data_IF_699207329129
#
_entry.id   IF_699207329129
#
_cell.length_a   1.000
_cell.length_b   1.000
_cell.length_c   1.000
_cell.angle_alpha   90.00
_cell.angle_beta   90.00
_cell.angle_gamma   90.00
#
_symmetry.space_group_name_H-M   'P 1'
#
loop_
_entity.id
_entity.type
_entity.pdbx_description
1 polymer ?
#
# COMPACT_ATOMS: atom_id res chain seq x y z
N UNK A 1 15.40 -28.42 1.99
CA UNK A 1 14.30 -28.40 2.71
C UNK A 1 13.20 -29.25 2.42
N UNK A 2 12.57 -30.31 3.00
CA UNK A 2 11.23 -30.68 2.60
C UNK A 2 10.16 -29.73 2.86
N UNK A 3 9.42 -29.75 1.78
CA UNK A 3 8.05 -28.75 1.73
C UNK A 3 7.65 -29.44 2.98
N UNK A 4 6.73 -28.38 3.74
CA UNK A 4 6.36 -28.57 5.06
C UNK A 4 5.09 -28.77 3.91
N UNK A 5 4.14 -29.77 4.72
CA UNK A 5 2.78 -30.71 4.27
C UNK A 5 1.92 -29.73 4.95
N UNK A 6 0.64 -29.81 4.29
CA UNK A 6 -0.50 -29.07 4.48
C UNK A 6 -0.84 -29.64 5.83
N UNK A 7 -1.64 -28.84 7.01
CA UNK A 7 -2.04 -29.58 7.79
C UNK A 7 -3.55 -29.75 7.54
N UNK A 8 -4.09 -31.10 8.26
CA UNK A 8 -5.20 -31.47 7.50
C UNK A 8 -6.38 -30.42 8.36
N UNK A 9 -6.24 -29.76 9.42
CA UNK A 9 -7.27 -28.78 10.10
C UNK A 9 -5.99 -27.24 10.35
N UNK A 10 -7.00 -26.34 10.70
CA UNK A 10 -6.52 -25.28 11.16
C UNK A 10 -7.90 -24.47 11.81
N UNK A 11 -7.14 -23.86 12.67
CA UNK A 11 -8.79 -22.68 13.24
C UNK A 11 -8.70 -21.61 12.34
N UNK A 12 -7.94 -20.68 11.66
CA UNK A 12 -8.41 -20.00 10.93
C UNK A 12 -7.66 -20.30 9.61
N UNK A 13 -7.99 -19.95 8.51
CA UNK A 13 -7.18 -19.68 6.83
C UNK A 13 -7.42 -18.89 6.39
N UNK A 14 -6.07 -17.92 5.76
CA UNK A 14 -6.50 -16.64 5.41
C UNK A 14 -6.25 -17.26 4.27
N UNK A 15 -6.79 -17.03 2.83
CA UNK A 15 -6.59 -16.75 1.66
C UNK A 15 -6.19 -15.70 1.04
N UNK A 16 -4.58 -15.62 0.57
CA UNK A 16 -4.10 -14.65 -0.13
C UNK A 16 -3.08 -13.93 0.87
N UNK A 17 -1.59 -14.18 -0.12
CA UNK A 17 -0.05 -13.74 0.56
C UNK A 17 0.29 -12.26 0.36
N UNK A 18 -0.78 -11.49 0.31
CA UNK A 18 -0.96 -9.93 -0.19
C UNK A 18 -0.32 -9.03 1.57
N UNK A 19 -0.05 -7.96 1.10
CA UNK A 19 -0.14 -7.04 2.82
C UNK A 19 -1.14 -7.31 3.60
N UNK A 20 -2.04 -7.55 2.74
CA UNK A 20 -3.65 -7.36 3.72
C UNK A 20 -3.69 -9.04 4.34
N UNK A 21 -3.46 -9.99 3.78
CA UNK A 21 -3.26 -11.02 4.87
C UNK A 21 -2.50 -11.30 4.73
N UNK A 22 -0.96 -10.98 5.15
CA UNK A 22 0.10 -11.18 6.52
C UNK A 22 -0.15 -10.09 7.27
N UNK A 23 -0.53 -9.10 6.97
CA UNK A 23 -0.87 -7.82 7.92
C UNK A 23 -1.74 -8.74 8.90
N UNK A 24 -2.84 -9.51 8.77
CA UNK A 24 -3.62 -9.77 9.36
C UNK A 24 -3.24 -11.00 10.25
N UNK A 25 -2.56 -12.31 9.51
CA UNK A 25 -2.03 -13.12 10.10
C UNK A 25 -1.21 -12.74 11.15
N UNK A 26 -0.38 -11.56 10.94
CA UNK A 26 0.16 -11.18 12.15
C UNK A 26 -0.19 -10.53 13.40
N UNK A 27 -1.38 -9.52 13.18
CA UNK A 27 -2.18 -9.02 14.05
C UNK A 27 -2.85 -9.99 15.03
N UNK A 28 -3.52 -11.44 14.15
CA UNK A 28 -3.73 -12.61 14.61
C UNK A 28 -2.99 -12.94 15.81
N UNK A 29 -1.98 -13.29 15.07
CA UNK A 29 -0.87 -13.99 15.85
C UNK A 29 -0.23 -12.80 17.35
N UNK A 30 0.04 -11.37 17.19
CA UNK A 30 -0.26 -10.74 18.45
C UNK A 30 -1.45 -10.76 19.02
N UNK A 31 -2.72 -11.00 19.00
CA UNK A 31 -3.72 -11.21 19.64
C UNK A 31 -4.02 -12.62 20.15
N UNK A 32 -2.35 -13.62 20.00
CA UNK A 32 -2.41 -15.03 21.04
C UNK A 32 -3.46 -15.90 20.12
N UNK A 33 -3.83 -15.66 18.95
CA UNK A 33 -4.43 -16.75 17.75
C UNK A 33 -3.31 -17.60 17.47
N UNK A 34 -3.57 -18.77 17.90
CA UNK A 34 -2.78 -19.90 17.62
C UNK A 34 -3.35 -20.97 16.22
N UNK A 35 -2.76 -21.47 15.68
CA UNK A 35 -3.11 -22.51 14.72
C UNK A 35 -3.79 -21.76 12.82
N UNK A 36 -3.07 -20.68 12.78
CA UNK A 36 -3.48 -19.47 11.98
C UNK A 36 -2.95 -20.54 10.36
N UNK A 37 -3.41 -20.84 9.79
CA UNK A 37 -3.23 -21.04 8.23
C UNK A 37 -2.89 -19.77 7.31
N UNK A 38 -1.99 -19.02 6.17
CA UNK A 38 -1.81 -18.40 5.12
C UNK A 38 -1.79 -19.24 4.05
N UNK A 39 -3.01 -19.24 3.06
CA UNK A 39 -1.93 -19.78 1.69
C UNK A 39 -2.19 -18.74 0.38
N UNK A 40 -1.34 -18.90 -0.15
CA UNK A 40 -0.97 -18.01 -1.24
C UNK A 40 -0.85 -19.08 -2.13
N UNK A 41 -1.68 -18.24 -3.66
CA UNK A 41 -1.10 -19.15 -4.86
C UNK A 41 0.09 -19.31 -5.54
N UNK A 42 0.55 -18.25 -4.98
CA UNK A 42 2.01 -17.75 -5.88
C UNK A 42 3.45 -17.64 -5.06
N UNK A 43 3.91 -16.63 -5.14
CA UNK A 43 4.73 -15.89 -3.97
C UNK A 43 3.66 -15.20 -3.27
N UNK A 44 4.34 -14.54 -2.09
CA UNK A 44 3.99 -13.84 -1.46
C UNK A 44 4.35 -12.37 -2.25
N UNK A 45 3.35 -11.28 -2.06
CA UNK A 45 3.21 -10.08 -2.90
C UNK A 45 2.85 -10.12 -4.41
N UNK A 46 2.78 -11.34 -5.24
CA UNK A 46 2.39 -11.06 -6.37
C UNK A 46 1.21 -10.74 -6.84
N UNK A 47 0.39 -10.32 -6.11
CA UNK A 47 -0.72 -9.85 -6.41
C UNK A 47 -0.87 -8.01 -6.70
N UNK A 48 -1.64 -7.41 -6.20
CA UNK A 48 -1.48 -5.54 -6.10
C UNK A 48 -0.65 -5.45 -5.01
N UNK A 49 -0.33 -5.76 -4.20
CA UNK A 49 0.81 -5.10 -3.21
C UNK A 49 2.46 -5.02 -4.23
N UNK A 50 2.82 -5.63 -4.82
CA UNK A 50 3.79 -5.64 -5.50
C UNK A 50 3.35 -4.30 -6.23
N UNK A 51 3.17 -4.04 -6.97
CA UNK A 51 2.18 -3.13 -7.90
C UNK A 51 2.20 -1.69 -7.36
N UNK A 52 2.22 -1.66 -6.06
CA UNK A 52 1.85 -0.47 -4.79
C UNK A 52 3.03 0.46 -5.01
N UNK A 53 2.52 2.15 -5.13
CA UNK A 53 3.87 2.79 -5.19
C UNK A 53 4.21 2.91 -3.74
N UNK A 54 3.31 2.57 -2.92
CA UNK A 54 4.35 2.56 -1.57
C UNK A 54 3.73 3.95 -0.92
N UNK A 55 3.10 4.98 -1.08
CA UNK A 55 2.84 5.97 -0.75
C UNK A 55 2.19 5.92 0.42
N UNK A 56 2.38 6.40 1.70
CA UNK A 56 1.89 6.39 3.27
C UNK A 56 1.55 7.88 3.64
N UNK A 57 0.14 8.54 3.18
CA UNK A 57 -0.23 9.06 4.17
C UNK A 57 -0.90 9.35 5.65
N UNK A 58 -1.05 10.05 6.83
CA UNK A 58 -2.19 9.67 8.07
C UNK A 58 -3.17 9.98 7.87
N UNK A 59 -3.07 11.62 7.38
CA UNK A 59 -4.45 12.22 7.57
C UNK A 59 -5.48 11.53 6.36
N UNK A 60 -6.87 11.19 6.58
CA UNK A 60 -7.99 10.75 5.99
C UNK A 60 -9.25 11.47 5.76
N UNK A 61 -9.87 11.10 4.87
CA UNK A 61 -11.43 11.94 5.35
C UNK A 61 -12.12 10.95 6.58
N UNK A 62 -11.39 10.44 7.17
CA UNK A 62 -12.66 9.94 8.52
C UNK A 62 -11.67 9.67 9.43
N UNK A 63 -11.85 9.67 10.50
CA UNK A 63 -11.75 9.74 11.92
C UNK A 63 -11.05 8.52 12.45
N UNK A 64 -11.71 7.11 11.70
CA UNK A 64 -11.62 5.49 11.85
C UNK A 64 -10.37 5.47 10.88
N UNK A 65 -10.32 6.02 9.50
CA UNK A 65 -9.05 5.64 8.88
C UNK A 65 -7.90 6.75 9.06
N UNK A 66 -7.95 7.72 9.59
CA UNK A 66 -7.21 8.55 10.54
C UNK A 66 -5.97 8.13 11.18
N UNK A 67 -7.06 7.28 12.31
CA UNK A 67 -6.65 6.60 13.58
C UNK A 67 -5.93 5.13 12.81
N UNK A 68 -6.46 4.46 11.96
CA UNK A 68 -6.04 3.68 11.50
C UNK A 68 -4.73 3.52 10.68
N UNK A 69 -4.75 4.59 9.77
CA UNK A 69 -3.15 4.78 9.07
C UNK A 69 -2.29 5.08 9.82
N UNK A 70 -2.33 6.03 11.55
CA UNK A 70 -1.65 6.31 12.03
C UNK A 70 -1.14 4.98 13.18
N UNK A 71 -2.01 4.12 13.43
CA UNK A 71 -1.33 3.18 14.08
C UNK A 71 -0.46 2.31 13.28
N UNK A 72 -0.87 2.52 11.96
CA UNK A 72 0.25 1.75 10.66
C UNK A 72 1.24 2.49 11.16
N UNK A 73 1.60 3.71 10.78
CA UNK A 73 2.68 3.98 10.69
C UNK A 73 3.70 3.96 12.30
N UNK A 74 3.05 4.05 13.36
CA UNK A 74 3.67 2.87 14.22
C UNK A 74 4.19 2.20 14.25
N UNK A 75 3.39 1.42 13.44
CA UNK A 75 3.91 -0.22 13.12
C UNK A 75 4.36 -0.16 12.64
N UNK A 76 4.83 0.48 11.48
CA UNK A 76 6.25 0.66 10.31
C UNK A 76 7.74 1.13 11.09
N UNK A 77 7.74 1.64 11.89
CA UNK A 77 8.67 2.01 12.84
C UNK A 77 9.47 1.39 13.54
N UNK A 78 8.10 0.69 14.27
CA UNK A 78 8.67 -0.75 14.88
C UNK A 78 8.94 -2.08 14.40
N UNK A 79 8.23 -2.45 13.20
CA UNK A 79 8.15 -3.52 12.64
C UNK A 79 9.76 -3.82 12.32
N UNK A 80 10.68 -3.12 11.87
CA UNK A 80 11.79 -3.25 11.89
C UNK A 80 12.95 -4.15 13.04
N UNK A 81 12.11 -3.76 13.97
CA UNK A 81 12.85 -3.92 15.51
C UNK A 81 12.17 -5.66 15.75
N UNK A 82 10.91 -5.97 15.06
CA UNK A 82 10.21 -7.06 15.18
C UNK A 82 10.16 -8.21 14.72
N UNK A 83 10.74 -7.81 13.38
CA UNK A 83 11.25 -9.01 11.77
C UNK A 83 12.61 -8.72 11.94
N UNK A 84 13.00 -10.22 11.16
CA UNK A 84 14.14 -10.04 10.41
C UNK A 84 14.56 -9.40 9.09
N UNK A 85 13.02 -8.76 8.66
CA UNK A 85 13.38 -7.80 7.63
C UNK A 85 12.85 -6.68 7.81
N UNK A 86 13.72 -5.61 7.29
CA UNK A 86 13.31 -4.42 7.70
C UNK A 86 12.39 -3.70 6.23
N UNK A 87 11.00 -3.58 6.87
CA UNK A 87 9.83 -3.19 6.09
C UNK A 87 9.94 -1.93 5.19
N UNK A 88 11.42 -1.32 5.28
CA UNK A 88 11.48 -0.13 3.68
C UNK A 88 10.67 1.27 4.27
N UNK A 89 10.80 1.35 5.37
CA UNK A 89 9.64 2.50 5.61
C UNK A 89 10.63 4.15 5.67
N UNK A 90 10.15 5.07 4.90
CA UNK A 90 10.95 6.17 5.12
C UNK A 90 10.36 7.20 5.10
N UNK A 91 10.49 7.89 6.13
CA UNK A 91 9.32 8.69 6.58
C UNK A 91 9.99 10.42 6.24
N UNK A 92 9.87 10.66 5.35
CA UNK A 92 10.14 11.98 4.52
C UNK A 92 9.30 12.88 4.45
N UNK A 93 8.25 12.87 5.24
CA UNK A 93 7.37 13.88 5.07
C UNK A 93 6.07 13.35 3.75
N UNK A 94 5.50 14.20 3.03
CA UNK A 94 4.81 13.99 2.33
C UNK A 94 3.68 15.71 1.95
N UNK A 95 3.97 16.23 0.69
CA UNK A 95 3.46 17.42 0.47
C UNK A 95 1.79 17.16 -0.01
N UNK A 96 0.73 18.02 -0.10
CA UNK A 96 -0.15 17.89 -1.04
C UNK A 96 -0.23 19.18 -1.71
N UNK A 97 -0.39 18.92 -2.91
CA UNK A 97 -0.36 20.99 -3.26
C UNK A 97 -2.12 20.55 -3.63
N UNK A 98 -2.07 22.47 -3.63
CA UNK A 98 -3.54 22.89 -3.95
C UNK A 98 -3.58 23.61 -5.33
N UNK A 99 -3.68 23.32 -6.66
CA UNK A 99 -4.03 24.34 -7.88
C UNK A 99 -5.49 24.75 -7.88
N UNK A 100 -6.30 24.42 -7.09
CA UNK A 100 -7.37 25.61 -7.11
C UNK A 100 -7.76 25.97 -5.97
N UNK A 101 -8.91 26.90 -5.73
CA UNK A 101 -8.88 27.32 -4.73
C UNK A 101 -10.34 26.61 -3.57
N UNK A 102 -10.60 25.55 -4.60
CA UNK A 102 -11.58 25.02 -3.80
C UNK A 102 -10.67 23.86 -2.85
N UNK A 103 -9.54 23.18 -3.82
CA UNK A 103 -8.31 22.57 -2.80
C UNK A 103 -7.72 23.14 -2.09
N UNK A 104 -7.22 24.45 -2.29
CA UNK A 104 -6.68 25.77 -1.16
C UNK A 104 -7.87 25.26 0.31
N UNK A 105 -8.48 25.48 -0.02
CA UNK A 105 -9.87 25.59 1.28
C UNK A 105 -10.13 24.18 1.80
N UNK A 106 -10.13 22.81 0.81
CA UNK A 106 -9.96 21.65 1.48
C UNK A 106 -8.62 21.79 2.84
N UNK A 107 -7.63 22.07 2.15
CA UNK A 107 -6.50 21.80 2.98
C UNK A 107 -6.17 22.54 4.13
N UNK A 108 -6.70 23.72 4.41
CA UNK A 108 -7.06 24.99 5.16
C UNK A 108 -8.31 23.97 6.26
N UNK A 109 -9.24 23.36 6.30
CA UNK A 109 -9.85 23.10 6.72
C UNK A 109 -9.74 21.33 7.48
N UNK A 110 -8.14 20.79 6.50
CA UNK A 110 -7.56 19.45 6.58
C UNK A 110 -6.88 19.66 7.73
N UNK A 111 -6.02 20.89 7.40
CA UNK A 111 -5.17 21.75 8.69
C UNK A 111 -5.93 21.60 10.03
N UNK A 112 -6.74 21.99 10.02
CA UNK A 112 -7.65 22.34 11.56
C UNK A 112 -8.15 20.66 11.96
N UNK A 113 -8.71 20.31 11.36
CA UNK A 113 -8.83 18.45 11.84
C UNK A 113 -7.56 18.02 11.89
N UNK A 114 -6.41 18.13 11.49
CA UNK A 114 -5.16 17.16 11.52
C UNK A 114 -4.41 17.49 13.19
N UNK A 115 -4.79 18.68 13.90
CA UNK A 115 -5.18 18.86 14.99
C UNK A 115 -5.38 18.10 16.22
N UNK A 116 -6.61 17.66 15.64
CA UNK A 116 -7.61 16.93 16.51
C UNK A 116 -6.93 15.27 17.15
N UNK A 117 -6.14 15.50 15.70
CA UNK A 117 -5.26 13.67 16.08
C UNK A 117 -3.46 13.94 16.53
N UNK A 118 -3.40 14.95 16.71
CA UNK A 118 -2.03 15.56 16.81
C UNK A 118 -1.17 15.57 15.88
N UNK A 119 -1.56 15.58 14.98
CA UNK A 119 -0.81 15.67 13.54
C UNK A 119 -0.04 16.62 13.06
N UNK A 120 1.09 17.25 12.72
CA UNK A 120 1.73 18.18 12.98
C UNK A 120 1.94 18.57 11.32
N UNK A 121 0.39 19.10 11.00
CA UNK A 121 -0.21 19.22 9.49
C UNK A 121 -0.12 20.64 9.39
N UNK A 122 0.97 21.51 8.42
CA UNK A 122 1.09 22.48 8.24
C UNK A 122 0.77 22.97 6.38
N UNK A 123 0.63 24.23 6.76
CA UNK A 123 0.04 25.16 5.42
C UNK A 123 1.33 25.36 5.19
N UNK A 124 1.56 25.50 3.75
CA UNK A 124 2.68 26.47 3.24
C UNK A 124 2.48 26.75 1.71
N UNK A 125 3.08 27.46 1.47
CA UNK A 125 3.55 28.00 0.33
C UNK A 125 3.87 27.50 -0.85
N UNK A 126 2.95 27.60 -2.12
CA UNK A 126 3.93 27.21 -3.43
C UNK A 126 5.65 27.35 -3.35
N UNK A 127 6.10 28.46 -2.98
CA UNK A 127 7.72 28.03 -2.92
C UNK A 127 8.41 27.50 -1.91
N UNK A 128 7.60 27.25 -0.68
CA UNK A 128 8.21 26.31 0.28
C UNK A 128 8.01 25.28 -0.09
N UNK A 129 7.04 24.97 -0.80
CA UNK A 129 6.86 23.36 -1.50
C UNK A 129 7.95 23.06 -2.80
N UNK A 130 8.18 24.04 -3.21
CA UNK A 130 9.12 23.99 -4.43
C UNK A 130 10.64 23.85 -3.75
N UNK A 131 10.94 24.36 -2.46
CA UNK A 131 12.27 24.59 -1.45
C UNK A 131 12.04 22.80 -1.40
N UNK A 132 11.14 22.61 -0.69
CA UNK A 132 11.19 20.86 -0.15
C UNK A 132 10.98 20.06 -1.11
N UNK A 133 10.61 20.16 -2.34
CA UNK A 133 10.75 19.35 -3.45
C UNK A 133 11.20 19.59 -4.89
N UNK A 134 12.69 20.20 -5.03
CA UNK A 134 13.17 21.41 -6.09
C UNK A 134 12.74 20.77 -7.74
N UNK A 135 12.41 19.52 -8.05
CA UNK A 135 11.84 19.27 -9.43
C UNK A 135 10.79 19.21 -9.69
N UNK A 136 9.37 20.24 -8.93
CA UNK A 136 8.00 20.78 -9.15
C UNK A 136 8.63 22.03 -9.84
N UNK A 137 7.59 22.59 -10.74
CA UNK A 137 7.25 23.69 -11.04
C UNK A 137 6.07 24.38 -10.49
N UNK A 138 5.84 25.76 -10.15
CA UNK A 138 5.36 26.56 -9.19
C UNK A 138 4.02 27.30 -9.73
N UNK A 139 4.29 26.86 -11.15
CA UNK A 139 3.37 27.48 -11.97
C UNK A 139 1.50 27.08 -11.75
N UNK A 140 0.74 27.77 -11.72
CA UNK A 140 -0.61 27.74 -11.61
C UNK A 140 -0.78 26.62 -9.87
N UNK A 141 0.16 26.51 -9.13
CA UNK A 141 0.13 26.46 -7.69
C UNK A 141 -0.10 27.30 -6.63
N UNK A 142 -1.23 27.15 -5.90
CA UNK A 142 -1.86 28.20 -5.24
C UNK A 142 -1.26 28.01 -3.44
N UNK A 143 -0.52 26.98 -3.27
CA UNK A 143 0.24 26.27 -2.07
C UNK A 143 0.25 25.02 -1.68
N UNK A 144 0.31 24.51 -0.64
CA UNK A 144 0.14 22.90 -0.17
C UNK A 144 0.06 22.54 1.17
N UNK A 145 -0.13 21.65 1.77
CA UNK A 145 0.14 20.81 3.02
C UNK A 145 1.30 20.08 3.03
N UNK A 146 2.06 20.55 4.21
CA UNK A 146 3.21 19.61 4.00
C UNK A 146 2.84 18.99 5.58
N UNK A 147 2.73 17.15 6.03
CA UNK A 147 2.88 16.22 7.08
C UNK A 147 4.21 15.52 7.41
N UNK A 148 5.02 16.27 7.97
CA UNK A 148 6.45 15.39 8.35
C UNK A 148 6.51 14.17 8.33
N UNK A 149 5.71 13.46 9.01
CA UNK A 149 5.58 12.11 9.71
C UNK A 149 4.89 11.40 8.53
N UNK A 150 4.49 11.85 7.31
CA UNK A 150 3.87 10.60 6.33
C UNK A 150 5.45 10.43 5.82
N UNK A 151 5.21 9.59 4.70
CA UNK A 151 6.33 9.13 3.68
C UNK A 151 5.87 7.75 2.98
N UNK A 152 6.75 6.99 2.69
CA UNK A 152 6.71 5.81 1.91
C UNK A 152 7.03 4.96 2.03
N UNK A 153 6.79 3.59 2.31
CA UNK A 153 6.97 2.18 2.12
C UNK A 153 7.40 1.46 1.13
N UNK A 154 8.67 0.31 1.23
CA UNK A 154 8.39 -0.47 0.47
C UNK A 154 7.32 -1.88 0.75
N UNK A 155 5.97 -1.84 -0.36
CA UNK A 155 5.15 -3.17 -0.20
C UNK A 155 5.67 -4.15 -0.04
N UNK A 156 6.54 -4.62 -0.42
CA UNK A 156 7.06 -6.14 -0.72
C UNK A 156 7.62 -6.47 0.41
N UNK A 157 8.73 -5.23 1.22
CA UNK A 157 9.65 -5.66 2.42
C UNK A 157 8.15 -5.18 3.07
N UNK A 158 7.55 -4.41 3.09
CA UNK A 158 6.51 -4.11 4.72
C UNK A 158 5.64 -6.24 4.46
N UNK A 159 5.57 -6.56 3.46
CA UNK A 159 4.95 -7.65 3.35
C UNK A 159 5.76 -9.26 3.99
N UNK A 160 6.78 -8.97 3.72
CA UNK A 160 8.03 -10.15 3.97
C UNK A 160 8.38 -9.87 5.15
N UNK A 161 8.12 -8.81 6.12
CA UNK A 161 8.20 -8.13 7.34
C UNK A 161 7.08 -8.49 8.51
N UNK A 162 5.96 -8.13 8.03
CA UNK A 162 4.53 -9.05 8.78
C UNK A 162 4.23 -10.30 8.36
N UNK A 163 4.33 -10.89 7.45
CA UNK A 163 4.58 -12.39 7.07
C UNK A 163 5.84 -13.04 7.90
N UNK A 164 7.33 -12.45 8.66
CA UNK A 164 8.04 -13.00 9.42
C UNK A 164 7.60 -12.98 10.83
N UNK A 165 7.37 -12.01 11.75
CA UNK A 165 6.86 -11.82 12.20
C UNK A 165 5.22 -12.38 13.03
N UNK A 166 4.15 -12.56 12.06
CA UNK A 166 3.52 -13.70 11.56
C UNK A 166 3.86 -15.24 12.14
N UNK A 167 5.30 -15.53 11.45
CA UNK A 167 5.73 -16.92 11.43
C UNK A 167 6.32 -17.18 12.86
N UNK A 168 7.01 -16.15 13.53
CA UNK A 168 6.99 -16.05 14.72
C UNK A 168 6.26 -16.06 16.13
N UNK A 169 4.98 -15.63 15.35
CA UNK A 169 3.84 -15.89 16.46
C UNK A 169 3.32 -17.22 16.23
N UNK A 170 3.41 -18.28 15.74
CA UNK A 170 3.24 -19.36 14.86
C UNK A 170 2.63 -19.42 13.95
N UNK A 171 2.36 -18.40 13.26
CA UNK A 171 1.59 -18.41 12.04
C UNK A 171 2.14 -19.58 10.52
N UNK A 172 1.38 -20.45 9.90
CA UNK A 172 1.90 -21.17 9.09
C UNK A 172 1.54 -20.81 8.00
N UNK A 173 2.78 -20.42 6.85
CA UNK A 173 2.67 -19.92 5.67
C UNK A 173 2.60 -21.03 4.25
N UNK A 174 1.85 -21.34 3.32
CA UNK A 174 2.14 -21.66 2.36
C UNK A 174 1.97 -21.06 1.20
N UNK A 175 3.15 -21.02 0.44
CA UNK A 175 3.17 -20.48 -0.99
C UNK A 175 2.71 -21.28 -2.21
N UNK A 176 2.93 -21.01 -3.35
CA UNK A 176 2.43 -22.31 -4.50
C UNK A 176 1.50 -23.58 -4.11
N UNK A 177 0.45 -22.56 -3.47
CA UNK A 177 -0.85 -22.99 -2.26
C UNK A 177 -1.82 -22.63 -3.34
N UNK A 178 -2.57 -23.19 -4.05
CA UNK A 178 -3.80 -22.50 -4.66
C UNK A 178 -5.08 -22.86 -4.01
N UNK A 179 -5.74 -22.32 -3.34
CA UNK A 179 -7.39 -22.32 -3.08
C UNK A 179 -8.37 -22.51 -3.83
N UNK A 180 -9.27 -23.61 -4.26
CA UNK A 180 -9.70 -23.90 -5.44
C UNK A 180 -11.41 -24.21 -5.17
N UNK A 181 -11.40 -24.27 -3.96
CA UNK A 181 -12.81 -24.15 -3.24
C UNK A 181 -13.06 -23.55 -1.73
N UNK A 182 -14.27 -23.20 -1.42
CA UNK A 182 -14.61 -23.50 -0.10
C UNK A 182 -15.89 -24.26 0.21
N UNK A 183 -15.49 -24.52 1.22
CA UNK A 183 -16.54 -25.91 1.69
C UNK A 183 -17.44 -25.53 2.70
N UNK A 184 -18.88 -25.23 2.42
CA UNK A 184 -19.89 -24.81 3.29
C UNK A 184 -20.96 -25.98 3.59
N UNK A 185 -20.95 -26.11 4.90
CA UNK A 185 -22.27 -27.33 5.16
C UNK A 185 -23.44 -26.63 6.28
N UNK A 186 -24.53 -26.45 5.69
CA UNK A 186 -25.56 -26.15 6.67
C UNK A 186 -25.28 -24.47 6.90
N UNK A 187 -24.70 -23.55 5.99
CA UNK A 187 -24.54 -22.11 6.08
C UNK A 187 -23.35 -21.83 6.86
N UNK A 188 -22.97 -23.04 7.13
CA UNK A 188 -21.22 -22.69 7.77
C UNK A 188 -19.95 -23.30 7.01
N UNK A 189 -18.87 -22.41 7.29
CA UNK A 189 -17.86 -22.77 6.48
C UNK A 189 -17.00 -24.03 7.75
N UNK A 190 -16.83 -24.98 6.93
CA UNK A 190 -15.90 -25.81 7.17
C UNK A 190 -14.31 -25.98 7.13
N UNK A 191 -13.97 -25.38 5.81
CA UNK A 191 -12.61 -25.66 5.27
C UNK A 191 -12.44 -24.91 3.77
N UNK A 192 -10.91 -25.00 3.52
CA UNK A 192 -11.06 -25.11 1.93
C UNK A 192 -10.05 -26.28 1.42
N UNK A 193 -10.41 -26.25 0.01
CA UNK A 193 -9.69 -27.43 -0.88
C UNK A 193 -8.58 -26.49 -1.53
N UNK A 194 -7.61 -26.99 -1.77
CA UNK A 194 -6.81 -27.00 -2.49
C UNK A 194 -6.08 -27.52 -3.49
N UNK A 195 -4.76 -27.09 -4.04
CA UNK A 195 -4.69 -28.36 -5.19
C UNK A 195 -3.57 -29.31 -4.76
N UNK A 196 -3.15 -28.83 -3.18
CA UNK A 196 -2.99 -30.08 -2.54
C UNK A 196 -2.92 -30.62 -1.36
N UNK A 197 -4.10 -30.64 -1.01
CA UNK A 197 -5.41 -31.32 -0.39
C UNK A 197 -5.74 -30.44 0.50
N UNK A 198 -6.75 -30.73 1.16
CA UNK A 198 -7.72 -29.95 2.01
C UNK A 198 -7.77 -29.50 3.56
N UNK A 199 -7.82 -28.74 4.17
CA UNK A 199 -7.49 -28.07 5.36
C UNK A 199 -8.75 -27.55 6.14
N UNK A 200 -9.18 -28.24 7.00
CA UNK A 200 -10.51 -28.07 7.94
C UNK A 200 -10.23 -26.92 8.37
N UNK A 201 -10.81 -25.97 8.56
CA UNK A 201 -11.78 -24.76 9.39
C UNK A 201 -12.43 -24.09 9.98
N UNK A 202 -12.23 -23.74 10.68
CA UNK A 202 -13.86 -23.21 11.62
C UNK A 202 -13.81 -21.30 10.88
N UNK A 203 -12.82 -20.58 10.52
CA UNK A 203 -12.90 -19.09 9.98
C UNK A 203 -11.95 -19.48 9.04
N UNK A 204 -12.80 -18.90 7.99
CA UNK A 204 -11.58 -18.91 6.49
C UNK A 204 -12.13 -17.39 6.21
N UNK A 205 -10.85 -16.71 6.42
CA UNK A 205 -10.37 -15.00 5.48
C UNK A 205 -10.10 -15.34 4.51
N UNK A 206 -10.89 -14.37 3.35
CA UNK A 206 -10.38 -14.03 2.34
C UNK A 206 -10.22 -12.76 1.95
N UNK A 207 -8.47 -12.85 1.60
CA UNK A 207 -7.89 -11.63 2.08
C UNK A 207 -7.02 -11.71 -0.07
N UNK A 208 -7.75 -12.08 -0.41
CA UNK A 208 -7.41 -12.57 -2.19
C UNK A 208 -7.28 -11.18 -2.67
N UNK A 209 -7.47 -10.20 -2.59
CA UNK A 209 -7.27 -8.84 -3.00
C UNK A 209 -8.11 -8.35 -4.06
N UNK A 210 -7.54 -7.98 -5.53
CA UNK A 210 -8.44 -7.65 -6.69
C UNK A 210 -9.31 -9.36 -7.20
N UNK A 211 -8.69 -10.64 -6.57
CA UNK A 211 -9.58 -11.96 -6.90
C UNK A 211 -10.13 -12.39 -5.86
N UNK A 212 -10.55 -11.46 -4.60
CA UNK A 212 -12.00 -11.61 -3.71
C UNK A 212 -13.18 -11.99 -3.72
N UNK A 213 -13.54 -11.58 -5.10
CA UNK A 213 -14.88 -11.66 -5.63
C UNK A 213 -14.94 -12.88 -6.60
N UNK A 214 -13.87 -13.93 -6.47
CA UNK A 214 -13.45 -15.01 -7.12
C UNK A 214 -14.26 -16.29 -5.89
N UNK A 215 -12.72 -15.44 -4.77
CA UNK A 215 -12.65 -16.48 -3.44
C UNK A 215 -14.42 -16.63 -3.23
N UNK A 216 -14.92 -15.09 -3.03
CA UNK A 216 -16.01 -15.13 -2.10
C UNK A 216 -17.43 -16.13 -2.60
N UNK A 217 -17.70 -15.97 -4.29
CA UNK A 217 -18.42 -17.22 -4.80
C UNK A 217 -17.79 -18.67 -4.58
N UNK A 218 -16.76 -18.90 -4.24
CA UNK A 218 -16.39 -20.42 -3.71
C UNK A 218 -17.21 -20.91 -2.70
N UNK A 219 -17.73 -19.67 -1.72
CA UNK A 219 -18.77 -20.05 -0.79
C UNK A 219 -20.00 -19.71 -0.57
N UNK A 220 -20.87 -19.34 -2.24
CA UNK A 220 -21.65 -18.91 -2.46
C UNK A 220 -21.98 -17.11 -1.95
N UNK A 221 -20.83 -16.47 -1.94
CA UNK A 221 -21.26 -15.05 -0.86
C UNK A 221 -20.81 -14.50 -2.50
N UNK A 222 -21.51 -12.99 -2.41
CA UNK A 222 -21.25 -12.25 -3.40
C UNK A 222 -20.52 -10.89 -3.25
N UNK A 223 -19.29 -10.82 -3.25
CA UNK A 223 -18.37 -9.14 -3.05
C UNK A 223 -18.88 -8.53 -3.90
N UNK A 224 -19.57 -7.25 -4.12
CA UNK A 224 -19.31 -5.74 -5.56
C UNK A 224 -17.78 -5.71 -5.22
N UNK A 225 -16.39 -6.05 -6.04
CA UNK A 225 -15.68 -5.35 -6.01
C UNK A 225 -15.67 -5.77 -7.66
N UNK A 226 -14.87 -5.14 -8.17
CA UNK A 226 -14.03 -4.72 -10.02
C UNK A 226 -12.95 -3.97 -9.48
N UNK A 227 -12.11 -4.69 -9.73
CA UNK A 227 -10.94 -4.52 -10.18
C UNK A 227 -10.36 -3.28 -11.34
N UNK A 228 -9.71 -2.32 -10.91
CA UNK A 228 -9.28 -0.91 -12.04
C UNK A 228 -8.13 -0.97 -12.45
N UNK A 229 -7.72 -0.92 -13.61
CA UNK A 229 -6.46 -0.76 -13.86
C UNK A 229 -5.23 0.81 -13.76
N UNK A 230 -4.63 0.78 -13.69
CA UNK A 230 -3.99 2.31 -13.06
C UNK A 230 -2.39 1.70 -13.04
N UNK A 231 -1.57 2.82 -13.67
CA UNK A 231 -0.21 3.15 -14.31
C UNK A 231 0.56 3.47 -13.16
N UNK A 232 1.39 3.33 -12.76
CA UNK A 232 2.58 3.95 -12.59
C UNK A 232 3.89 4.00 -13.78
N UNK A 233 4.55 4.58 -13.89
CA UNK A 233 6.11 4.99 -14.42
C UNK A 233 7.55 4.93 -13.16
N UNK A 234 8.30 4.38 -13.39
CA UNK A 234 9.65 4.48 -12.43
C UNK A 234 10.74 4.99 -13.60
N UNK A 235 11.44 6.61 -13.64
CA UNK A 235 12.04 6.35 -14.36
C UNK A 235 13.88 5.95 -14.18
N UNK A 236 14.08 6.13 -15.46
CA UNK A 236 15.67 5.74 -15.37
C UNK A 236 16.15 6.92 -13.62
N UNK A 237 17.52 6.75 -13.57
CA UNK A 237 18.34 7.35 -12.81
C UNK A 237 18.05 9.13 -12.99
N UNK A 238 17.98 9.61 -12.35
CA UNK A 238 17.98 11.34 -12.87
C UNK A 238 18.62 11.86 -11.73
N UNK A 239 19.74 12.71 -12.61
CA UNK A 239 20.98 13.43 -11.90
C UNK A 239 20.49 14.68 -11.11
N UNK A 240 19.35 14.88 -11.94
CA UNK A 240 17.85 15.73 -11.20
C UNK A 240 17.89 15.61 -9.99
N UNK A 241 17.77 14.21 -9.46
CA UNK A 241 16.78 13.69 -8.50
C UNK A 241 18.03 14.19 -7.24
N UNK A 242 19.43 13.13 -7.30
CA UNK A 242 20.99 13.46 -7.02
C UNK A 242 21.23 15.11 -6.61
N UNK A 243 20.62 16.03 -7.05
CA UNK A 243 20.77 17.28 -6.97
C UNK A 243 19.50 17.76 -6.13
N UNK A 244 18.44 17.61 -6.06
CA UNK A 244 17.31 18.14 -5.73
C UNK A 244 17.58 17.66 -4.40
N UNK A 245 18.12 16.26 -3.81
CA UNK A 245 18.20 15.75 -2.68
C UNK A 245 19.43 16.15 -2.12
N UNK A 246 20.50 16.64 -3.14
CA UNK A 246 21.64 17.28 -2.06
C UNK A 246 21.01 18.90 -1.95
N UNK A 247 20.51 19.67 -2.56
CA UNK A 247 20.08 21.02 -2.52
C UNK A 247 19.64 21.11 -0.89
N UNK A 248 18.09 20.44 -0.90
CA UNK A 248 17.68 20.00 0.36
C UNK A 248 18.19 19.45 1.80
N UNK A 249 19.40 19.36 1.72
CA UNK A 249 20.52 18.81 2.82
C UNK A 249 21.06 20.16 3.53
N UNK A 250 21.37 20.96 2.26
CA UNK A 250 22.73 21.83 2.41
C UNK A 250 21.76 22.52 3.33
N UNK A 251 20.91 22.93 3.31
CA UNK A 251 19.37 24.39 3.98
C UNK A 251 19.39 23.60 5.29
N UNK A 252 19.65 22.38 5.76
CA UNK A 252 18.92 22.21 6.52
C UNK A 252 19.81 22.19 8.07
N UNK A 253 20.88 23.19 8.19
CA UNK A 253 21.33 23.61 8.97
C UNK A 253 20.66 25.04 10.06
N UNK A 254 19.45 24.39 10.65
CA UNK A 254 18.27 24.59 11.58
C UNK A 254 17.27 24.36 11.55
N UNK A 255 16.54 23.98 10.62
CA UNK A 255 15.06 23.69 10.30
C UNK A 255 14.83 22.12 10.37
N UNK A 256 14.17 22.04 11.56
CA UNK A 256 13.68 20.79 12.11
C UNK A 256 12.51 19.41 11.02
N UNK A 257 12.97 20.47 9.54
CA UNK A 257 12.37 20.03 8.68
C UNK A 257 13.56 18.58 7.74
N UNK A 258 14.56 18.00 8.40
CA UNK A 258 14.91 17.32 7.82
C UNK A 258 14.33 15.70 7.61
N UNK A 259 14.42 15.94 5.88
CA UNK A 259 13.53 14.58 6.20
C UNK A 259 14.77 13.19 5.44
N UNK A 260 15.23 13.02 6.40
CA UNK A 260 16.85 12.13 6.39
C UNK A 260 17.42 11.50 4.92
N UNK A 261 17.38 12.44 4.15
CA UNK A 261 18.10 12.51 3.04
C UNK A 261 17.53 12.16 1.67
N UNK A 262 16.39 12.08 1.93
CA UNK A 262 14.78 11.87 1.02
C UNK A 262 13.97 12.53 0.46
N UNK A 263 13.69 12.86 -0.60
CA UNK A 263 12.67 13.74 -0.95
C UNK A 263 11.73 13.41 -0.27
N UNK A 264 10.25 14.47 0.01
CA UNK A 264 9.14 14.10 0.25
C UNK A 264 8.36 13.44 -0.66
N UNK A 265 7.20 12.75 -0.44
CA UNK A 265 6.51 12.26 -1.21
C UNK A 265 5.63 13.39 -1.81
N UNK A 266 4.90 13.45 -2.89
CA UNK A 266 4.21 14.83 -3.26
C UNK A 266 3.19 14.41 -4.38
N UNK A 267 2.37 14.74 -3.64
CA UNK A 267 0.79 14.64 -4.76
C UNK A 267 -0.09 16.00 -4.98
N UNK A 268 -0.36 16.14 -6.28
CA UNK A 268 -1.28 17.13 -6.87
C UNK A 268 -2.45 15.92 -7.34
N UNK A 269 -3.36 16.31 -6.39
CA UNK A 269 -4.69 16.06 -6.25
C UNK A 269 -5.55 16.32 -7.93
N UNK A 270 -5.21 18.09 -7.74
CA UNK A 270 -5.92 18.35 -8.87
C UNK A 270 -5.30 18.17 -10.45
N UNK A 271 -4.17 17.67 -10.49
CA UNK A 271 -3.91 16.85 -11.69
C UNK A 271 -3.57 15.43 -11.38
N UNK A 272 -4.37 14.95 -10.40
CA UNK A 272 -4.52 13.31 -10.13
C UNK A 272 -2.70 12.92 -10.51
N UNK A 273 -2.02 13.42 -10.23
CA UNK A 273 -0.84 12.63 -9.75
C UNK A 273 0.14 13.08 -8.65
N UNK A 274 0.73 11.37 -8.65
CA UNK A 274 1.68 11.07 -7.11
C UNK A 274 3.29 10.97 -7.56
N UNK A 275 3.90 11.84 -6.99
CA UNK A 275 5.51 10.70 -7.03
C UNK A 275 6.14 10.67 -5.59
N UNK A 276 7.22 10.00 -6.02
CA UNK A 276 7.96 9.82 -4.67
C UNK A 276 9.15 9.21 -5.66
N UNK A 277 10.32 9.39 -4.42
CA UNK A 277 11.98 8.71 -4.45
C UNK A 277 11.35 7.67 -4.91
N UNK A 278 12.61 6.66 -6.23
CA UNK A 278 12.95 5.22 -5.93
C UNK A 278 14.42 5.27 -6.39
N UNK A 279 15.25 4.91 -5.42
CA UNK A 279 16.44 5.10 -5.67
C UNK A 279 16.98 6.48 -6.19
N UNK A 280 18.00 6.86 -7.21
CA UNK A 280 18.01 7.84 -7.95
C UNK A 280 17.06 8.48 -9.16
N UNK A 281 16.11 7.73 -8.92
CA UNK A 281 14.90 8.22 -9.93
C UNK A 281 13.68 8.39 -9.14
N UNK A 282 12.59 8.52 -9.81
CA UNK A 282 11.22 8.84 -9.72
C UNK A 282 10.42 7.69 -9.92
N UNK A 283 9.05 7.34 -9.13
CA UNK A 283 8.08 6.73 -8.87
C UNK A 283 6.59 7.96 -9.18
N UNK A 284 6.34 7.94 -10.79
CA UNK A 284 5.15 8.72 -10.49
C UNK A 284 3.87 8.09 -11.03
N UNK A 285 3.10 7.89 -9.99
CA UNK A 285 1.32 7.38 -10.58
C UNK A 285 0.40 8.54 -11.25
N UNK A 286 -0.47 8.07 -11.67
CA UNK A 286 -2.41 9.11 -12.10
C UNK A 286 -2.86 8.27 -11.91
N UNK A 287 -4.30 8.97 -11.31
CA UNK A 287 -5.59 8.35 -11.04
C UNK A 287 -6.37 8.94 -12.23
N UNK A 288 -6.66 8.11 -13.56
CA UNK A 288 -7.28 8.88 -14.80
C UNK A 288 -8.60 8.37 -13.99
N UNK A 289 -9.15 9.68 -14.51
CA UNK A 289 -10.90 9.72 -14.69
C UNK A 289 -11.67 8.67 -15.30
N UNK A 290 -11.28 7.65 -16.28
CA UNK A 290 -11.74 6.78 -16.97
C UNK A 290 -10.73 5.75 -16.48
N UNK A 291 -10.72 5.09 -15.77
CA UNK A 291 -10.08 4.16 -15.53
C UNK A 291 -10.64 2.84 -16.09
N UNK A 292 -10.49 1.46 -16.57
CA UNK A 292 -10.43 1.00 -17.37
C UNK A 292 -10.64 -0.39 -16.25
N UNK A 293 -11.85 -1.18 -16.12
CA UNK A 293 -12.00 -2.28 -15.28
C UNK A 293 -11.37 -3.57 -15.96
N UNK A 294 -10.25 -4.16 -14.79
CA UNK A 294 -9.54 -5.48 -15.38
C UNK A 294 -10.58 -6.85 -14.70
N UNK A 295 -9.93 -7.59 -15.56
CA UNK A 295 -10.75 -9.58 -15.18
C UNK A 295 -12.53 -9.17 -15.44
N UNK A 296 -13.19 -8.29 -16.28
CA UNK A 296 -14.13 -8.53 -16.65
C UNK A 296 -14.49 -9.92 -17.34
N UNK A 297 -15.71 -10.84 -17.30
CA UNK A 297 -16.16 -11.67 -17.72
C UNK A 297 -15.82 -11.54 -19.37
N UNK A 298 -15.08 -12.83 -19.91
CA UNK A 298 -14.61 -11.95 -21.33
C UNK A 298 -13.43 -11.65 -21.33
N UNK A 299 -12.69 -10.79 -20.49
CA UNK A 299 -11.61 -10.16 -20.69
C UNK A 299 -10.54 -10.84 -20.47
N UNK A 300 -9.01 -10.15 -20.39
CA UNK A 300 -8.12 -11.26 -20.07
C UNK A 300 -7.80 -11.09 -18.58
N UNK A 301 -7.61 -13.07 -18.21
CA UNK A 301 -8.14 -13.32 -17.07
C UNK A 301 -6.08 -13.60 -16.20
N UNK A 302 -5.91 -12.14 -17.15
CA UNK A 302 -4.21 -11.95 -16.00
C UNK A 302 -3.81 -10.75 -16.13
N UNK A 303 -3.01 -9.94 -15.37
CA UNK A 303 -2.63 -8.94 -15.49
C UNK A 303 -1.16 -9.43 -16.78
N UNK A 304 -1.52 -9.19 -17.80
CA UNK A 304 -0.76 -9.31 -18.97
C UNK A 304 -0.46 -7.76 -19.27
N UNK A 305 1.20 -7.85 -19.33
CA UNK A 305 1.58 -6.61 -19.64
C UNK A 305 0.90 -5.67 -20.35
N UNK A 306 0.42 -4.39 -19.39
CA UNK A 306 -0.16 -3.13 -19.77
C UNK A 306 0.00 -2.77 -21.33
N UNK A 307 -0.87 -2.44 -22.04
CA UNK A 307 -0.98 -2.27 -23.27
C UNK A 307 0.14 -1.11 -23.65
N UNK A 308 0.83 -0.67 -24.68
CA UNK A 308 1.85 -0.42 -24.65
C UNK A 308 1.34 1.41 -25.04
N UNK A 309 0.17 1.29 -25.59
CA UNK A 309 -0.31 2.39 -26.12
C UNK A 309 -1.20 3.32 -24.90
N UNK A 310 -1.40 2.54 -23.45
CA UNK A 310 -1.66 3.29 -22.79
C UNK A 310 -0.33 3.92 -22.01
N UNK A 311 0.74 4.26 -22.10
CA UNK A 311 1.51 4.95 -21.65
C UNK A 311 1.59 6.97 -22.47
N UNK A 312 0.89 6.68 -24.22
CA UNK A 312 1.12 7.62 -24.53
C UNK A 312 -0.21 8.62 -23.89
N UNK A 313 -1.25 8.01 -23.14
CA UNK A 313 -2.24 8.72 -22.75
C UNK A 313 -1.93 10.06 -21.71
N UNK A 314 -1.23 8.92 -20.57
CA UNK A 314 -0.74 9.74 -19.13
C UNK A 314 0.28 10.71 -19.56
N UNK A 315 1.16 10.56 -20.77
CA UNK A 315 1.77 11.68 -21.18
C UNK A 315 1.65 13.27 -21.94
N UNK A 316 0.09 12.86 -22.51
CA UNK A 316 -0.23 13.91 -23.54
C UNK A 316 -1.25 15.02 -22.55
N UNK A 317 -1.68 14.41 -21.38
CA UNK A 317 -2.18 15.09 -20.80
C UNK A 317 -0.88 15.72 -19.51
#
# INVERSE_FOLDING_TARGET
>A
MPRAELPDRARCVIVGGGVGGTSLAYHLAKLGWDDVVLLERSQLTSGSTFHSAGLVGQLRGSVSLTKMMMHSVELYRRLADESEFDPGWVECGGIRLASSEERLEELRRQAGWAKTFGLPLELISAEEAKEMFPLMSTDGVLGGAWLPTDGYIDPAQLTYALADGARQGGCRIFTSTRVTGIEVRDGRVRGVRTDKGDVEAEVVVDAGGMYAAEIARMAGVRVPLIPMSHQYLVTQPLDAVREARRSFHSDSEGNDRSTRGHLPTLRDPDLLVYYREDGDGLVMGGYERQSEPAFLPGGPSRVEAIPADFNGRLLEE
#
